data_IF_863974812982
#
_entry.id   IF_863974812982
#
_cell.length_a   1.000
_cell.length_b   1.000
_cell.length_c   1.000
_cell.angle_alpha   90.00
_cell.angle_beta   90.00
_cell.angle_gamma   90.00
#
_symmetry.space_group_name_H-M   'P 1'
#
loop_
_entity.id
_entity.type
_entity.pdbx_description
1 polymer ?
#
# COMPACT_ATOMS: atom_id res chain seq x y z
N UNK A 1 -3.16 5.89 -10.21
CA UNK A 1 -4.31 6.01 -9.83
C UNK A 1 -3.82 7.36 -8.59
N UNK A 2 -4.72 8.33 -8.79
CA UNK A 2 -4.92 9.34 -8.24
C UNK A 2 -6.37 9.36 -7.07
N UNK A 3 -6.20 9.58 -5.71
CA UNK A 3 -6.81 9.62 -4.77
C UNK A 3 -7.07 10.59 -3.59
N UNK A 4 -7.55 11.65 -3.91
CA UNK A 4 -7.24 12.75 -2.74
C UNK A 4 -8.14 12.15 -1.46
N UNK A 5 -8.84 11.50 -1.60
CA UNK A 5 -10.00 10.78 -0.55
C UNK A 5 -9.17 10.12 0.41
N UNK A 6 -8.04 9.42 -0.14
CA UNK A 6 -7.00 8.60 0.89
C UNK A 6 -6.37 9.17 1.66
N UNK A 7 -6.28 8.78 2.70
CA UNK A 7 -5.56 9.13 3.72
C UNK A 7 -3.64 8.53 3.71
N UNK A 8 -3.89 7.82 3.09
CA UNK A 8 -2.43 6.90 3.05
C UNK A 8 -2.82 6.43 1.13
N UNK A 9 -1.45 6.45 0.95
CA UNK A 9 -0.99 5.75 -0.10
C UNK A 9 -0.98 3.98 -0.56
N UNK A 10 -1.08 3.26 -1.25
CA UNK A 10 -1.17 1.97 -1.18
C UNK A 10 -0.56 1.58 -2.72
N UNK A 11 -0.09 0.28 -2.27
CA UNK A 11 0.71 -0.80 -4.00
C UNK A 11 -0.32 -1.88 -3.47
N UNK A 12 -0.29 -2.62 -4.73
CA UNK A 12 -0.75 -4.09 -4.50
C UNK A 12 0.26 -4.79 -4.43
N UNK A 13 -0.03 -5.47 -3.61
CA UNK A 13 1.30 -6.75 -3.76
C UNK A 13 2.06 -7.55 -4.51
N UNK A 14 1.15 -8.02 -5.77
CA UNK A 14 1.70 -7.89 -7.14
C UNK A 14 2.64 -6.77 -7.49
N UNK A 15 2.67 -5.60 -7.93
CA UNK A 15 3.15 -4.44 -7.44
C UNK A 15 4.79 -4.59 -6.71
N UNK A 16 4.42 -4.76 -5.72
CA UNK A 16 5.65 -5.10 -4.94
C UNK A 16 6.63 -6.02 -5.44
N UNK A 17 5.80 -7.23 -5.62
CA UNK A 17 7.01 -8.34 -6.07
C UNK A 17 7.48 -8.00 -7.41
N UNK A 18 6.45 -7.45 -7.91
CA UNK A 18 6.99 -6.68 -9.60
C UNK A 18 8.55 -6.31 -9.56
N UNK A 19 8.54 -4.75 -8.78
CA UNK A 19 9.29 -3.99 -8.60
C UNK A 19 10.03 -4.07 -7.44
N UNK A 20 10.25 -5.53 -7.21
CA UNK A 20 11.32 -6.00 -6.12
C UNK A 20 11.33 -5.01 -5.10
N UNK A 21 10.17 -4.53 -4.68
CA UNK A 21 10.28 -3.37 -3.53
C UNK A 21 10.74 -4.09 -2.21
N UNK A 22 11.58 -3.43 -1.30
CA UNK A 22 11.81 -3.68 0.15
C UNK A 22 10.65 -3.46 1.45
N UNK A 23 9.96 -4.35 1.66
CA UNK A 23 8.79 -4.29 2.58
C UNK A 23 8.77 -4.40 4.05
N UNK A 24 8.21 -3.76 4.93
CA UNK A 24 8.81 -3.59 6.29
C UNK A 24 7.14 -4.16 7.11
N UNK A 25 7.49 -4.70 8.05
CA UNK A 25 6.57 -5.30 8.86
C UNK A 25 5.26 -3.89 9.49
N UNK A 26 4.52 -3.58 9.39
CA UNK A 26 3.77 -2.47 10.25
C UNK A 26 4.23 -2.85 11.94
N UNK A 27 3.93 -2.01 13.00
CA UNK A 27 4.15 -2.46 14.51
C UNK A 27 2.11 -2.53 15.00
N UNK A 28 1.47 -1.90 13.79
CA UNK A 28 -0.10 -2.84 14.23
C UNK A 28 -0.65 -2.90 12.85
N UNK A 29 -2.31 -3.43 12.81
CA UNK A 29 -2.50 -3.70 11.60
C UNK A 29 -3.51 -2.46 11.14
N UNK A 30 -3.49 -1.97 10.21
CA UNK A 30 -3.64 -0.74 9.22
C UNK A 30 -5.28 -1.75 8.72
N UNK A 31 -6.26 -1.61 9.28
CA UNK A 31 -7.51 -1.83 8.61
C UNK A 31 -8.27 -1.04 8.03
N UNK A 32 -9.11 -1.58 6.98
CA UNK A 32 -9.67 -0.82 6.57
C UNK A 32 -11.33 -1.36 5.84
N UNK A 33 -11.99 -0.52 6.57
CA UNK A 33 -13.30 -0.89 6.53
C UNK A 33 -13.88 -0.11 5.39
N UNK A 34 -15.19 -0.94 4.26
CA UNK A 34 -15.75 -0.51 3.32
C UNK A 34 -16.94 -0.81 3.65
N UNK A 35 -18.19 0.09 3.28
CA UNK A 35 -19.67 -0.38 3.90
C UNK A 35 -19.57 -1.89 2.92
N UNK A 36 -20.26 -3.04 2.99
CA UNK A 36 -20.54 -3.98 2.91
C UNK A 36 -19.76 -4.73 2.81
N UNK A 37 -18.02 -4.46 2.95
CA UNK A 37 -17.03 -5.50 2.50
C UNK A 37 -16.51 -5.87 4.16
N UNK A 38 -15.65 -6.71 4.38
CA UNK A 38 -14.79 -7.70 5.46
C UNK A 38 -13.45 -6.54 4.96
N UNK A 39 -13.09 -5.94 6.37
CA UNK A 39 -12.10 -5.37 6.26
C UNK A 39 -10.86 -5.45 5.65
N UNK A 40 -10.45 -4.83 4.99
CA UNK A 40 -8.98 -4.99 4.19
C UNK A 40 -7.67 -5.18 5.53
N UNK A 41 -7.43 -5.77 6.10
CA UNK A 41 -6.17 -5.68 7.04
C UNK A 41 -4.31 -5.58 6.15
N UNK A 42 -4.12 -4.53 6.25
CA UNK A 42 -2.47 -3.96 5.68
C UNK A 42 -1.50 -4.22 6.71
N UNK A 43 -0.30 -4.94 7.07
CA UNK A 43 0.19 -5.40 8.04
C UNK A 43 1.90 -4.91 7.66
N UNK A 44 1.88 -4.71 5.73
CA UNK A 44 3.25 -4.39 5.43
C UNK A 44 3.16 -3.15 4.93
N UNK A 45 4.26 -2.43 4.87
CA UNK A 45 4.46 -1.30 4.33
C UNK A 45 5.93 -1.06 2.97
N UNK A 46 6.31 -0.55 2.00
CA UNK A 46 7.29 -0.05 1.77
C UNK A 46 7.89 1.30 1.96
N UNK A 47 8.67 1.57 2.67
CA UNK A 47 9.00 2.95 3.23
C UNK A 47 9.90 3.88 2.28
N UNK A 48 9.94 4.94 2.63
CA UNK A 48 10.81 6.08 1.43
C UNK A 48 11.18 5.70 0.30
N UNK A 49 10.11 5.17 -0.18
CA UNK A 49 9.86 4.98 -2.05
C UNK A 49 10.38 5.81 -2.22
N UNK A 50 11.10 6.38 -3.71
CA UNK A 50 11.16 7.02 -4.34
C UNK A 50 10.56 7.24 -5.23
N UNK A 51 9.76 7.94 -5.92
CA UNK A 51 8.91 7.90 -7.40
C UNK A 51 9.03 9.53 -7.76
N UNK A 52 8.93 8.95 -9.13
CA UNK A 52 8.77 10.30 -10.02
C UNK A 52 7.78 10.31 -10.54
N UNK A 53 7.21 11.56 -10.55
CA UNK A 53 6.08 12.10 -11.34
C UNK A 53 6.26 13.40 -11.96
N UNK A 54 6.43 13.11 -13.49
CA UNK A 54 6.58 14.53 -14.09
C UNK A 54 7.87 15.47 -13.91
N UNK A 55 8.52 14.44 -13.83
CA UNK A 55 10.12 15.18 -13.77
C UNK A 55 10.49 15.58 -12.46
N UNK A 56 9.65 15.37 -11.79
CA UNK A 56 9.47 15.83 -9.83
C UNK A 56 9.69 14.34 -8.98
N UNK A 57 10.75 14.35 -8.21
CA UNK A 57 10.94 13.29 -7.14
C UNK A 57 10.18 13.55 -5.76
N UNK A 58 9.46 11.87 -5.18
CA UNK A 58 9.14 12.34 -4.12
C UNK A 58 9.34 11.47 -3.14
N UNK A 59 9.10 11.11 -2.00
CA UNK A 59 9.76 9.89 -1.36
C UNK A 59 8.48 9.87 -0.47
N UNK A 60 7.67 8.38 -0.60
CA UNK A 60 6.51 8.06 0.08
C UNK A 60 6.84 6.83 0.47
N UNK A 61 5.64 6.53 1.58
CA UNK A 61 5.52 5.67 2.40
C UNK A 61 3.98 4.61 1.42
N UNK A 62 4.55 3.45 0.79
CA UNK A 62 3.03 3.02 0.54
C UNK A 62 2.80 1.53 1.25
N UNK A 63 1.48 1.40 1.33
CA UNK A 63 1.15 0.57 2.03
C UNK A 63 0.53 -0.59 1.32
N UNK A 64 1.06 -1.84 1.77
CA UNK A 64 1.01 -3.14 1.11
C UNK A 64 -0.10 -4.17 1.51
N UNK A 65 -1.45 -3.93 1.33
CA UNK A 65 -2.37 -4.95 1.83
C UNK A 65 -2.21 -6.58 1.10
N UNK A 66 -2.42 -7.28 1.80
CA UNK A 66 -2.09 -8.69 1.60
C UNK A 66 -3.66 -9.10 1.88
N UNK A 67 -4.08 -8.86 -0.14
CA UNK A 67 -5.28 -10.21 -0.34
C UNK A 67 -5.28 -11.03 -0.09
N UNK A 68 -5.59 -11.75 1.38
CA UNK A 68 -5.83 -13.27 1.34
C UNK A 68 -7.02 -13.58 0.50
N UNK A 69 -7.21 -13.96 -0.64
CA UNK A 69 -8.25 -14.41 -1.64
C UNK A 69 -8.46 -16.04 -0.80
N UNK A 70 -10.15 -15.55 0.12
CA UNK A 70 -10.52 -16.97 0.36
C UNK A 70 -11.11 -17.20 -1.05
N UNK A 71 -10.88 -18.53 -0.97
CA UNK A 71 -11.55 -19.44 -2.11
C UNK A 71 -13.15 -19.46 -1.59
#
# INVERSE_FOLDING_TARGET
MFDSCASHSFISYSCVERLDLPTIALPFDLSRAYPGNDPIVTTKACRECPISIDGRNFVVNLFSPSFKRTR
#
